data_IF_158080299411
#
_entry.id   IF_158080299411
#
_cell.length_a   1.000
_cell.length_b   1.000
_cell.length_c   1.000
_cell.angle_alpha   90.00
_cell.angle_beta   90.00
_cell.angle_gamma   90.00
#
_symmetry.space_group_name_H-M   'P 1'
#
loop_
_entity.id
_entity.type
_entity.pdbx_description
1 polymer ?
#
# COMPACT_ATOMS: atom_id res chain seq x y z
N UNK A 1 -7.35 19.32 -3.83
CA UNK A 1 -7.61 18.51 -5.74
C UNK A 1 -8.83 17.61 -5.47
N UNK A 2 -9.20 17.20 -6.93
CA UNK A 2 -10.47 16.63 -7.46
C UNK A 2 -9.63 16.12 -8.56
N UNK A 3 -9.77 14.47 -9.05
CA UNK A 3 -9.61 14.03 -10.29
C UNK A 3 -10.92 13.21 -10.64
N UNK A 4 -11.08 13.42 -11.84
CA UNK A 4 -12.49 12.65 -12.21
C UNK A 4 -12.12 12.81 -14.09
N UNK A 5 -12.56 11.24 -14.39
CA UNK A 5 -12.67 10.79 -15.78
C UNK A 5 -14.04 11.26 -16.19
N UNK A 6 -14.16 11.64 -17.88
CA UNK A 6 -15.40 11.98 -18.48
C UNK A 6 -14.63 11.58 -20.01
N UNK A 7 -16.25 11.24 -20.44
CA UNK A 7 -16.40 11.27 -21.86
C UNK A 7 -17.00 12.58 -23.05
N UNK A 8 -15.87 12.58 -23.71
CA UNK A 8 -16.31 13.78 -24.62
C UNK A 8 -16.57 13.09 -25.83
N UNK A 9 -18.13 12.92 -26.28
CA UNK A 9 -18.66 12.20 -27.37
C UNK A 9 -18.62 12.79 -28.24
N UNK A 10 -17.85 13.81 -28.35
CA UNK A 10 -17.62 14.56 -29.96
C UNK A 10 -16.21 13.79 -30.54
N UNK A 11 -15.51 13.58 -29.67
CA UNK A 11 -14.02 12.91 -29.97
C UNK A 11 -13.97 11.38 -30.11
N UNK A 12 -13.01 10.89 -31.02
CA UNK A 12 -13.18 9.54 -31.16
C UNK A 12 -12.12 8.79 -30.08
N UNK A 13 -11.26 9.24 -28.70
CA UNK A 13 -10.65 9.14 -28.46
C UNK A 13 -11.40 9.78 -27.23
N UNK A 14 -12.53 9.69 -26.84
CA UNK A 14 -13.29 10.25 -25.81
C UNK A 14 -12.98 10.17 -24.72
N UNK A 15 -12.20 9.24 -23.76
CA UNK A 15 -11.69 9.57 -22.22
C UNK A 15 -11.04 10.45 -22.38
N UNK A 16 -11.07 11.40 -21.18
CA UNK A 16 -10.58 12.48 -20.37
C UNK A 16 -10.31 12.56 -19.24
N UNK A 17 -9.15 13.12 -18.79
CA UNK A 17 -9.15 13.27 -17.22
C UNK A 17 -8.51 14.37 -17.28
N UNK A 18 -9.98 15.18 -16.06
CA UNK A 18 -9.70 16.80 -15.63
C UNK A 18 -9.65 16.48 -13.78
N UNK A 19 -8.35 17.55 -13.43
CA UNK A 19 -8.00 18.21 -12.79
C UNK A 19 -8.53 19.43 -12.05
N UNK A 20 -9.27 19.89 -11.06
CA UNK A 20 -9.60 20.52 -10.58
C UNK A 20 -8.96 20.61 -9.29
N UNK A 21 -8.72 22.23 -8.96
CA UNK A 21 -8.34 22.51 -7.71
C UNK A 21 -8.80 23.73 -7.28
N UNK A 22 -9.30 24.71 -6.19
CA UNK A 22 -10.69 25.10 -6.03
C UNK A 22 -11.08 25.76 -7.71
N UNK A 23 -11.05 26.97 -8.13
CA UNK A 23 -11.85 27.39 -9.64
C UNK A 23 -11.07 27.39 -10.30
N UNK A 24 -9.63 26.74 -10.27
CA UNK A 24 -8.83 26.53 -11.47
C UNK A 24 -9.07 24.38 -11.78
N UNK A 25 -9.22 24.53 -13.37
CA UNK A 25 -9.05 23.11 -14.00
C UNK A 25 -8.67 23.26 -14.96
N UNK A 26 -7.98 21.93 -15.20
CA UNK A 26 -7.65 21.47 -16.38
C UNK A 26 -7.83 20.14 -16.85
N UNK A 27 -7.87 19.99 -18.19
CA UNK A 27 -8.06 19.10 -18.67
C UNK A 27 -6.99 18.31 -19.81
N UNK A 28 -7.12 16.87 -20.09
CA UNK A 28 -6.36 16.42 -20.85
C UNK A 28 -6.85 15.05 -21.14
N UNK A 29 -6.86 14.71 -22.83
CA UNK A 29 -6.93 13.55 -23.36
C UNK A 29 -6.23 12.39 -23.11
N UNK A 30 -7.09 11.05 -23.14
CA UNK A 30 -6.28 9.85 -22.21
C UNK A 30 -5.68 9.02 -23.01
N UNK A 31 -6.24 9.60 -24.16
CA UNK A 31 -5.05 8.59 -25.47
C UNK A 31 -6.64 7.31 -26.04
N UNK A 32 -7.70 7.39 -25.03
CA UNK A 32 -8.16 6.15 -25.08
C UNK A 32 -9.82 6.09 -25.88
N UNK A 33 -10.30 5.15 -26.17
CA UNK A 33 -11.78 5.31 -26.58
C UNK A 33 -12.58 4.22 -25.72
N UNK A 34 -13.60 5.06 -25.19
CA UNK A 34 -14.27 3.97 -24.58
C UNK A 34 -15.59 4.26 -25.40
N UNK A 35 -16.51 2.44 -25.19
CA UNK A 35 -18.19 2.49 -25.78
C UNK A 35 -19.16 3.48 -24.57
N UNK A 36 -19.53 4.31 -25.14
CA UNK A 36 -20.50 5.08 -23.88
C UNK A 36 -21.70 3.94 -23.15
N UNK A 37 -21.71 2.98 -23.99
CA UNK A 37 -22.43 1.70 -23.30
C UNK A 37 -21.74 0.72 -22.05
N UNK A 38 -20.38 0.78 -22.00
CA UNK A 38 -19.99 0.38 -20.75
C UNK A 38 -19.38 1.44 -19.92
N UNK A 39 -19.52 2.98 -20.11
CA UNK A 39 -19.04 3.89 -19.51
C UNK A 39 -20.38 4.01 -18.15
N UNK A 40 -19.92 3.92 -16.92
CA UNK A 40 -20.74 4.12 -15.50
C UNK A 40 -20.96 5.43 -15.35
N UNK A 41 -21.90 6.38 -15.66
CA UNK A 41 -22.25 7.47 -16.01
C UNK A 41 -22.28 7.80 -14.24
N UNK A 42 -22.71 7.37 -13.43
CA UNK A 42 -23.11 7.06 -12.15
C UNK A 42 -21.76 7.72 -10.92
N UNK A 43 -20.98 6.70 -11.42
CA UNK A 43 -19.72 6.67 -10.96
C UNK A 43 -18.29 7.14 -11.83
N UNK A 44 -18.95 7.61 -12.85
CA UNK A 44 -17.65 8.40 -13.63
C UNK A 44 -16.51 7.45 -13.63
N UNK A 45 -16.73 6.24 -14.39
CA UNK A 45 -16.03 5.18 -13.75
C UNK A 45 -16.06 4.36 -15.04
N UNK A 46 -14.81 3.23 -15.77
CA UNK A 46 -14.94 2.38 -16.58
C UNK A 46 -16.36 1.01 -15.37
N UNK A 47 -16.52 0.36 -16.59
CA UNK A 47 -17.41 -0.65 -15.64
C UNK A 47 -15.59 -1.97 -15.39
N UNK A 48 -16.27 -2.47 -13.98
CA UNK A 48 -15.12 -3.61 -13.64
C UNK A 48 -14.30 -4.19 -15.09
N UNK A 49 -15.68 -4.63 -15.43
CA UNK A 49 -14.96 -5.74 -16.51
C UNK A 49 -13.38 -5.35 -17.72
N UNK A 50 -13.82 -3.76 -17.61
CA UNK A 50 -12.79 -3.38 -18.67
C UNK A 50 -11.00 -3.77 -17.97
N UNK A 51 -10.63 -4.13 -19.27
CA UNK A 51 -8.90 -4.03 -19.26
C UNK A 51 -8.18 -3.08 -18.38
N UNK A 52 -8.59 -1.59 -18.93
CA UNK A 52 -7.31 -0.49 -17.80
C UNK A 52 -8.59 -0.35 -16.89
N UNK A 53 -9.51 -0.49 -16.16
CA UNK A 53 -9.89 -0.25 -14.74
C UNK A 53 -9.09 0.06 -13.72
N UNK A 54 -8.21 -0.91 -13.53
CA UNK A 54 -7.21 -0.76 -12.25
C UNK A 54 -6.09 0.25 -12.52
N UNK A 55 -5.71 0.45 -14.37
CA UNK A 55 -4.70 1.48 -14.41
C UNK A 55 -5.25 2.51 -14.34
N UNK A 56 -6.90 3.12 -14.56
CA UNK A 56 -7.04 4.35 -14.20
C UNK A 56 -7.33 4.61 -12.80
N UNK A 57 -7.50 3.72 -11.81
CA UNK A 57 -7.38 3.78 -10.84
C UNK A 57 -6.56 4.29 -10.07
N UNK A 58 -5.31 3.43 -10.45
CA UNK A 58 -3.79 3.50 -10.08
C UNK A 58 -2.96 4.96 -10.65
N UNK A 59 -3.53 5.48 -11.65
CA UNK A 59 -3.37 6.61 -12.19
C UNK A 59 -4.19 7.95 -10.94
N UNK A 60 -5.29 7.52 -10.96
CA UNK A 60 -6.00 8.88 -10.06
C UNK A 60 -4.86 9.07 -8.44
N UNK A 61 -4.76 7.81 -7.99
CA UNK A 61 -3.94 7.61 -6.76
C UNK A 61 -2.89 8.11 -7.15
N UNK A 62 -2.05 8.40 -8.29
CA UNK A 62 -0.62 8.48 -8.84
C UNK A 62 -0.66 10.10 -8.53
N UNK A 63 -1.69 10.64 -9.43
CA UNK A 63 -1.70 12.05 -9.48
C UNK A 63 -2.40 12.96 -8.06
N UNK A 64 -2.71 12.00 -7.50
CA UNK A 64 -3.85 12.39 -6.06
C UNK A 64 -2.31 12.91 -5.19
N UNK A 65 -1.43 11.76 -4.97
CA UNK A 65 -0.01 12.16 -3.98
C UNK A 65 1.06 12.81 -4.60
N UNK A 66 1.23 13.11 -6.25
CA UNK A 66 1.96 13.72 -6.95
C UNK A 66 1.73 15.09 -6.47
N UNK A 67 0.27 15.73 -6.12
CA UNK A 67 -0.43 16.72 -5.88
C UNK A 67 0.32 17.42 -4.64
N UNK A 68 -0.07 16.32 -3.47
CA UNK A 68 0.37 16.79 -2.49
C UNK A 68 1.91 16.85 -2.34
N UNK A 69 2.50 16.30 -2.92
CA UNK A 69 4.28 16.52 -2.82
C UNK A 69 4.69 17.81 -3.66
N UNK A 70 4.03 18.60 -4.80
CA UNK A 70 4.20 19.50 -5.17
C UNK A 70 3.50 20.62 -4.55
N UNK A 71 2.20 20.71 -3.95
CA UNK A 71 1.78 21.81 -2.66
C UNK A 71 2.65 21.49 -1.58
N UNK A 72 3.13 20.32 -1.23
CA UNK A 72 4.60 21.13 -0.07
C UNK A 72 5.65 21.51 -0.68
N UNK A 73 5.86 21.35 -1.84
CA UNK A 73 6.93 22.39 -2.11
C UNK A 73 6.94 23.68 -2.96
N UNK A 74 5.48 24.28 -2.44
CA UNK A 74 5.55 25.52 -3.11
C UNK A 74 5.34 26.13 -4.23
N UNK A 75 5.06 24.96 -5.38
CA UNK A 75 5.29 25.43 -6.82
C UNK A 75 3.55 26.25 -7.13
N UNK A 76 4.09 27.13 -7.45
CA UNK A 76 2.57 28.10 -7.33
C UNK A 76 1.94 27.57 -8.97
N UNK A 77 1.79 26.84 -9.20
CA UNK A 77 1.26 25.80 -10.65
C UNK A 77 1.03 24.35 -10.50
N UNK A 78 0.77 23.76 -9.48
CA UNK A 78 0.76 21.95 -9.16
C UNK A 78 -0.21 21.65 -10.60
N UNK A 79 -1.54 21.92 -10.72
CA UNK A 79 -2.04 21.80 -12.06
C UNK A 79 -1.70 21.32 -13.25
N UNK A 80 -0.93 22.58 -14.00
CA UNK A 80 -0.30 22.54 -14.73
C UNK A 80 0.72 21.56 -15.22
N UNK A 81 1.69 20.87 -13.81
CA UNK A 81 2.94 20.43 -13.76
C UNK A 81 2.29 18.83 -13.87
N UNK A 82 1.40 18.96 -13.06
CA UNK A 82 0.46 17.35 -12.94
C UNK A 82 0.34 16.95 -14.41
N UNK A 83 -0.56 17.99 -15.24
CA UNK A 83 -0.64 18.02 -16.60
C UNK A 83 0.28 17.69 -17.71
N UNK A 84 0.90 18.19 -17.71
CA UNK A 84 2.95 17.97 -17.84
C UNK A 84 3.01 16.26 -18.19
N UNK A 85 3.35 16.35 -16.44
CA UNK A 85 4.11 15.02 -16.15
C UNK A 85 2.82 13.89 -17.20
N UNK A 86 1.62 13.73 -16.60
CA UNK A 86 0.53 13.11 -17.02
C UNK A 86 0.28 12.88 -19.02
N UNK A 87 0.75 14.15 -19.57
CA UNK A 87 0.93 13.85 -20.66
C UNK A 87 2.26 13.29 -21.65
N UNK A 88 3.30 13.33 -20.45
CA UNK A 88 4.62 12.98 -20.83
C UNK A 88 4.14 11.25 -20.69
N UNK A 89 3.82 10.51 -19.45
CA UNK A 89 3.31 9.11 -18.84
C UNK A 89 2.84 8.82 -20.52
N UNK A 90 1.77 9.34 -21.28
CA UNK A 90 0.76 9.05 -21.70
C UNK A 90 1.36 9.59 -23.85
N UNK A 91 2.94 9.90 -23.41
CA UNK A 91 3.33 10.20 -25.11
C UNK A 91 2.94 9.21 -25.89
N UNK A 92 3.44 7.88 -25.35
CA UNK A 92 4.19 6.50 -26.81
C UNK A 92 2.66 5.49 -26.55
N UNK A 93 2.54 5.11 -25.53
CA UNK A 93 0.72 3.91 -25.16
C UNK A 93 0.13 4.30 -25.03
N UNK A 94 -0.32 5.61 -24.54
CA UNK A 94 -1.79 6.01 -24.16
C UNK A 94 -1.24 5.67 -22.78
N UNK A 95 -3.03 4.98 -22.63
CA UNK A 95 -3.14 4.54 -21.24
C UNK A 95 -2.86 3.25 -21.03
N UNK A 96 -2.44 2.32 -21.95
CA UNK A 96 -1.23 1.47 -21.83
C UNK A 96 -0.27 1.32 -21.16
N UNK A 97 0.42 2.65 -21.16
CA UNK A 97 2.00 2.62 -20.80
C UNK A 97 1.25 3.91 -19.40
N UNK A 98 0.73 4.05 -18.68
CA UNK A 98 0.61 4.13 -17.63
C UNK A 98 0.92 3.55 -16.17
N UNK A 99 0.46 2.60 -16.60
CA UNK A 99 0.75 1.29 -15.27
C UNK A 99 2.43 1.51 -15.37
N UNK A 100 2.78 0.70 -16.98
CA UNK A 100 4.09 0.86 -17.07
C UNK A 100 4.92 2.00 -16.63
N UNK A 101 4.60 2.92 -16.86
CA UNK A 101 5.37 3.91 -16.84
C UNK A 101 5.49 4.39 -15.19
N UNK A 102 4.44 4.51 -14.66
CA UNK A 102 3.84 4.97 -13.18
C UNK A 102 4.85 3.44 -12.32
N UNK A 103 4.88 2.68 -12.75
CA UNK A 103 5.45 1.41 -11.77
C UNK A 103 7.23 1.43 -11.84
N UNK A 104 7.58 1.85 -13.81
CA UNK A 104 8.91 1.74 -13.72
C UNK A 104 9.38 3.43 -12.83
N UNK A 105 8.95 3.97 -12.95
CA UNK A 105 9.66 5.41 -11.60
C UNK A 105 9.49 5.13 -10.59
N UNK A 106 8.29 4.02 -9.68
CA UNK A 106 8.80 3.48 -8.34
C UNK A 106 10.04 2.46 -8.25
N UNK A 107 9.77 1.35 -9.68
CA UNK A 107 11.13 0.53 -9.44
C UNK A 107 11.91 1.60 -9.50
N UNK A 108 12.49 2.39 -10.46
CA UNK A 108 14.32 3.33 -10.66
C UNK A 108 14.20 3.80 -9.44
N UNK A 109 13.23 4.06 -8.57
CA UNK A 109 13.86 4.61 -7.34
C UNK A 109 13.83 3.90 -6.13
N UNK A 110 13.29 2.60 -5.91
CA UNK A 110 13.70 1.78 -4.98
C UNK A 110 14.63 0.73 -5.66
N UNK A 111 14.91 0.66 -6.80
CA UNK A 111 15.51 -0.72 -7.03
C UNK A 111 14.55 -2.35 -7.14
N UNK A 112 13.10 -1.83 -8.11
CA UNK A 112 12.49 -2.94 -8.06
C UNK A 112 12.93 -3.30 -9.88
N UNK A 113 12.65 -4.75 -10.36
CA UNK A 113 12.46 -4.86 -11.46
C UNK A 113 11.39 -4.09 -12.51
N UNK A 114 12.03 -3.67 -13.35
CA UNK A 114 10.68 -3.05 -14.21
C UNK A 114 9.55 -3.93 -14.82
N UNK A 115 8.22 -3.24 -14.72
CA UNK A 115 6.85 -3.40 -15.24
C UNK A 115 7.10 -4.96 -16.00
N UNK A 116 7.74 -4.44 -17.38
CA UNK A 116 7.91 -5.68 -18.49
C UNK A 116 8.92 -7.12 -18.23
N UNK A 117 9.56 -7.12 -17.20
CA UNK A 117 9.55 -8.14 -16.59
C UNK A 117 8.97 -9.11 -15.53
N UNK A 118 8.23 -8.32 -14.92
CA UNK A 118 6.97 -9.16 -14.30
C UNK A 118 5.89 -9.50 -15.35
N UNK A 119 5.55 -8.41 -16.16
CA UNK A 119 4.77 -9.36 -17.27
C UNK A 119 5.03 -10.24 -18.17
N UNK A 120 6.33 -10.39 -18.41
CA UNK A 120 7.06 -11.26 -19.01
C UNK A 120 6.98 -12.89 -18.53
N UNK A 121 7.22 -12.47 -16.90
CA UNK A 121 7.79 -13.86 -16.49
C UNK A 121 6.30 -14.72 -16.04
N UNK A 122 5.44 -12.87 -15.96
CA UNK A 122 3.28 -14.01 -15.30
C UNK A 122 2.96 -15.06 -16.82
N UNK A 123 3.38 -14.36 -18.14
CA UNK A 123 2.92 -14.73 -19.12
C UNK A 123 3.76 -16.08 -19.72
N UNK A 124 5.37 -16.04 -19.15
CA UNK A 124 5.92 -16.94 -19.40
C UNK A 124 5.36 -18.62 -19.02
N UNK A 125 5.07 -18.01 -17.14
CA UNK A 125 4.45 -18.76 -16.31
C UNK A 125 3.04 -19.44 -16.47
N UNK A 126 2.10 -19.46 -17.37
CA UNK A 126 0.84 -19.70 -16.97
C UNK A 126 0.70 -19.25 -19.10
N UNK A 127 1.19 -18.69 -19.97
CA UNK A 127 0.93 -18.98 -21.10
C UNK A 127 -0.21 -18.01 -21.97
N UNK A 128 -0.43 -16.99 -20.98
CA UNK A 128 -1.58 -16.19 -21.54
C UNK A 128 -0.97 -15.13 -21.96
N UNK A 129 -1.82 -14.72 -22.99
CA UNK A 129 -1.64 -12.80 -23.27
C UNK A 129 -1.97 -11.85 -22.65
N UNK A 130 -1.53 -10.50 -22.82
CA UNK A 130 -2.18 -9.29 -21.90
C UNK A 130 -3.86 -8.98 -22.53
N UNK A 131 -4.26 -9.30 -23.27
CA UNK A 131 -5.77 -9.26 -23.38
C UNK A 131 -6.49 -10.16 -22.66
N UNK A 132 -6.17 -11.32 -21.93
CA UNK A 132 -6.57 -12.74 -21.32
C UNK A 132 -6.53 -12.00 -19.50
N UNK A 133 -6.11 -11.16 -19.56
CA UNK A 133 -5.92 -10.63 -18.18
C UNK A 133 -5.54 -9.32 -17.73
N UNK A 134 -5.82 -8.51 -16.20
CA UNK A 134 -6.15 -7.38 -16.03
C UNK A 134 -4.65 -7.10 -15.24
N UNK A 135 -4.13 -6.28 -14.88
CA UNK A 135 -2.61 -5.73 -13.79
C UNK A 135 -3.44 -4.89 -12.62
N UNK A 136 -3.36 -5.07 -11.49
CA UNK A 136 -3.57 -4.12 -10.71
C UNK A 136 -2.13 -3.89 -9.87
N UNK A 137 -1.53 -2.98 -9.83
CA UNK A 137 -0.80 -2.87 -9.28
C UNK A 137 -0.83 -2.41 -7.83
N UNK A 138 -0.43 -2.84 -6.33
CA UNK A 138 -1.00 -2.63 -5.12
C UNK A 138 1.01 -2.50 -4.57
N UNK A 139 0.94 -1.48 -3.71
CA UNK A 139 2.39 -1.28 -3.37
C UNK A 139 3.71 -1.26 -4.14
N UNK A 140 3.97 -2.54 -4.12
CA UNK A 140 5.60 -2.63 -5.08
C UNK A 140 5.17 -3.70 -5.59
N UNK A 141 3.78 -4.87 -5.64
CA UNK A 141 3.44 -6.04 -6.20
C UNK A 141 2.58 -5.74 -7.77
N UNK A 142 2.49 -7.08 -8.25
CA UNK A 142 1.43 -7.00 -9.41
C UNK A 142 0.24 -8.23 -8.93
N UNK A 143 -0.45 -7.58 -9.35
CA UNK A 143 -1.98 -8.45 -9.28
C UNK A 143 -2.51 -8.29 -10.24
N UNK A 144 -2.24 -10.25 -11.17
CA UNK A 144 -2.55 -10.46 -12.27
C UNK A 144 -4.24 -11.02 -12.39
N UNK A 145 -5.35 -10.36 -12.52
CA UNK A 145 -6.19 -10.49 -12.30
C UNK A 145 -7.15 -11.27 -13.83
N UNK A 146 -6.94 -13.13 -13.85
CA UNK A 146 -7.83 -13.56 -14.56
C UNK A 146 -9.36 -13.81 -14.91
N UNK A 147 -9.70 -14.61 -16.26
CA UNK A 147 -11.41 -14.78 -15.66
C UNK A 147 -12.12 -15.86 -14.32
N UNK A 148 -10.73 -16.72 -14.22
CA UNK A 148 -10.65 -17.66 -12.86
C UNK A 148 -9.74 -17.18 -11.83
N UNK A 149 -9.03 -16.53 -11.86
CA UNK A 149 -7.97 -16.42 -10.78
C UNK A 149 -7.02 -15.18 -10.79
N UNK A 150 -6.98 -14.98 -9.66
CA UNK A 150 -5.98 -13.28 -9.05
C UNK A 150 -4.47 -14.44 -8.57
N UNK A 151 -3.86 -14.05 -9.59
CA UNK A 151 -2.26 -14.09 -9.45
C UNK A 151 -1.77 -13.07 -8.86
N UNK A 152 -1.14 -13.82 -7.57
CA UNK A 152 -0.17 -12.28 -7.38
C UNK A 152 1.41 -12.69 -7.65
N UNK A 153 2.45 -11.59 -7.96
CA UNK A 153 3.62 -11.77 -8.17
C UNK A 153 4.22 -10.43 -7.31
N UNK A 154 5.31 -10.78 -6.47
CA UNK A 154 6.19 -10.27 -5.90
C UNK A 154 7.39 -10.54 -5.54
N UNK A 155 8.24 -9.72 -5.55
CA UNK A 155 10.25 -9.52 -5.48
C UNK A 155 10.54 -9.69 -3.63
N UNK A 156 11.44 -10.19 -3.71
CA UNK A 156 12.10 -10.25 -2.58
C UNK A 156 12.46 -8.56 -2.08
N UNK A 157 12.62 -7.68 -3.10
CA UNK A 157 13.09 -6.33 -2.99
C UNK A 157 11.62 -5.44 -3.14
N UNK A 158 10.64 -5.94 -3.07
CA UNK A 158 9.14 -5.41 -3.48
C UNK A 158 8.97 -5.86 -1.99
N UNK A 159 8.82 -7.48 -1.46
CA UNK A 159 7.93 -7.51 0.16
C UNK A 159 8.92 -6.64 1.03
N UNK A 160 10.35 -6.51 0.83
CA UNK A 160 11.18 -5.62 1.55
C UNK A 160 11.09 -4.45 1.86
N UNK A 161 10.54 -3.38 0.74
CA UNK A 161 10.23 -2.41 0.64
C UNK A 161 8.53 -2.11 1.25
N UNK A 162 8.05 -3.28 1.01
CA UNK A 162 6.45 -3.37 2.02
C UNK A 162 6.76 -3.47 3.29
N UNK A 163 7.56 -4.09 4.26
CA UNK A 163 7.97 -4.66 5.23
C UNK A 163 8.40 -3.19 6.02
N UNK A 164 9.51 -2.72 5.10
CA UNK A 164 9.95 -1.38 6.02
C UNK A 164 9.04 -0.28 6.10
N UNK A 165 8.17 0.05 4.99
CA UNK A 165 7.08 0.91 5.44
C UNK A 165 6.01 0.39 6.15
N UNK A 166 5.65 -0.63 6.14
CA UNK A 166 4.42 -1.03 7.12
C UNK A 166 5.26 -0.62 8.70
N UNK A 167 6.66 -1.09 8.88
CA UNK A 167 6.97 -0.77 10.50
C UNK A 167 7.12 0.52 10.49
N UNK A 168 8.19 1.59 9.46
CA UNK A 168 7.87 2.45 9.85
C UNK A 168 6.86 3.72 9.58
N UNK A 169 5.58 3.46 9.22
CA UNK A 169 4.50 3.96 9.51
C UNK A 169 3.73 2.92 10.55
N UNK A 170 4.35 1.97 11.78
CA UNK A 170 4.08 2.05 12.91
C UNK A 170 2.00 1.53 12.49
N UNK A 171 2.17 0.08 11.30
CA UNK A 171 0.96 -0.04 10.64
C UNK A 171 0.53 -1.62 11.42
N UNK A 172 0.21 -1.44 12.08
CA UNK A 172 0.36 -2.74 12.99
C UNK A 172 -1.04 -3.74 12.22
N UNK A 173 -1.54 -3.34 12.22
CA UNK A 173 -2.62 -4.62 11.27
C UNK A 173 -2.26 -4.91 10.38
N UNK A 174 -1.31 -4.49 9.30
CA UNK A 174 -0.54 -4.47 7.83
C UNK A 174 0.14 -5.63 8.31
N UNK A 175 0.62 -5.70 9.74
CA UNK A 175 2.31 -6.49 10.19
C UNK A 175 1.09 -7.36 10.69
N UNK A 176 0.15 -7.53 11.31
CA UNK A 176 -0.32 -8.74 11.50
C UNK A 176 -0.46 -9.54 10.30
N UNK A 177 -1.41 -8.78 9.57
CA UNK A 177 -2.18 -9.32 8.21
C UNK A 177 -1.22 -9.81 7.16
N UNK A 178 -0.17 -9.31 7.21
CA UNK A 178 0.91 -9.18 5.78
C UNK A 178 2.20 -9.99 6.42
N UNK A 179 2.52 -10.60 7.63
CA UNK A 179 3.27 -11.16 8.06
C UNK A 179 3.03 -12.49 8.96
N UNK A 180 4.30 -13.55 9.35
CA UNK A 180 4.42 -14.55 10.08
C UNK A 180 5.20 -14.31 11.10
N UNK A 181 3.97 -14.95 12.28
CA UNK A 181 5.38 -15.19 13.62
C UNK A 181 6.50 -15.52 13.27
N UNK A 182 6.44 -17.17 12.15
CA UNK A 182 7.33 -17.99 12.53
C UNK A 182 8.85 -17.24 11.70
N UNK A 183 8.55 -16.12 10.76
CA UNK A 183 9.69 -15.38 10.26
C UNK A 183 10.43 -14.92 11.04
N UNK A 184 9.60 -14.05 11.91
CA UNK A 184 9.94 -12.85 13.22
C UNK A 184 11.03 -13.56 14.05
N UNK A 185 10.36 -14.98 14.40
CA UNK A 185 10.65 -15.65 15.33
C UNK A 185 12.39 -16.26 15.28
N UNK A 186 12.16 -16.80 13.86
CA UNK A 186 13.62 -17.20 13.37
C UNK A 186 14.97 -16.39 13.36
N UNK A 187 14.40 -14.50 13.55
CA UNK A 187 15.74 -13.82 13.35
C UNK A 187 15.85 -13.19 14.34
N UNK A 188 14.73 -13.26 15.31
CA UNK A 188 15.01 -12.53 16.71
C UNK A 188 15.89 -13.50 17.59
N UNK A 189 17.16 -12.56 18.06
CA UNK A 189 18.15 -13.15 18.42
C UNK A 189 17.94 -12.70 20.10
N UNK A 190 18.35 -13.69 20.77
CA UNK A 190 18.65 -13.62 22.53
C UNK A 190 19.61 -12.76 22.92
N UNK A 191 20.13 -12.13 22.38
CA UNK A 191 21.01 -11.16 22.64
C UNK A 191 20.91 -9.74 22.81
N UNK A 192 19.11 -9.88 22.55
CA UNK A 192 18.64 -8.01 22.28
C UNK A 192 18.58 -7.61 23.63
N UNK A 193 19.06 -8.28 24.94
CA UNK A 193 19.17 -7.94 26.38
C UNK A 193 17.59 -7.30 26.77
N UNK A 194 16.98 -8.07 27.58
CA UNK A 194 15.45 -7.92 28.33
C UNK A 194 15.22 -6.52 28.68
N UNK A 195 16.36 -5.95 29.34
CA UNK A 195 16.18 -4.37 29.67
C UNK A 195 15.78 -3.11 28.15
N UNK A 196 16.58 -3.56 27.38
CA UNK A 196 16.71 -2.74 26.47
C UNK A 196 14.98 -3.31 25.49
N UNK A 197 14.94 -4.69 25.50
CA UNK A 197 13.61 -4.78 24.23
C UNK A 197 12.09 -4.32 25.15
N UNK A 198 12.26 -4.78 27.00
CA UNK A 198 10.99 -4.47 27.46
C UNK A 198 10.64 -2.77 27.67
N UNK A 199 12.04 -2.04 28.16
CA UNK A 199 12.04 -0.62 27.69
C UNK A 199 11.26 0.01 26.36
N UNK A 200 12.02 -0.54 25.49
CA UNK A 200 11.02 0.27 23.71
C UNK A 200 10.29 -0.18 23.90
N UNK A 201 9.58 -1.81 24.10
CA UNK A 201 8.17 -1.98 24.00
C UNK A 201 7.37 -1.62 24.81
N UNK A 202 7.57 -1.33 25.79
CA UNK A 202 6.88 -0.84 26.93
C UNK A 202 6.74 1.27 26.13
N UNK A 203 7.42 1.65 25.51
CA UNK A 203 7.31 3.07 25.08
C UNK A 203 6.33 3.11 24.02
N UNK A 204 6.70 2.17 22.81
CA UNK A 204 5.94 1.84 21.52
C UNK A 204 4.30 1.25 22.25
N UNK A 205 4.01 0.76 23.23
CA UNK A 205 3.17 0.19 24.19
C UNK A 205 2.00 1.39 24.04
N UNK A 206 2.41 2.39 24.74
CA UNK A 206 2.12 3.93 25.44
C UNK A 206 2.05 4.52 24.12
N UNK A 207 2.98 4.78 22.97
CA UNK A 207 2.53 5.35 21.79
C UNK A 207 1.44 4.52 21.36
N UNK A 208 1.01 3.21 20.52
CA UNK A 208 -0.01 2.40 20.61
C UNK A 208 -1.28 3.12 21.62
N UNK A 209 -1.63 2.78 22.63
CA UNK A 209 -2.25 2.99 23.64
C UNK A 209 -2.35 4.74 23.12
N UNK A 210 -1.88 5.74 22.82
CA UNK A 210 -2.34 7.32 22.68
C UNK A 210 -2.47 7.64 21.44
N UNK A 211 -2.39 6.90 20.50
CA UNK A 211 -2.34 6.87 18.78
C UNK A 211 -4.21 6.28 18.65
N UNK A 212 -4.84 6.95 17.69
CA UNK A 212 -5.57 6.67 17.40
C UNK A 212 -5.94 4.99 17.24
N UNK A 213 -6.73 4.44 17.91
CA UNK A 213 -7.20 2.69 18.10
C UNK A 213 -7.16 2.28 16.37
N UNK A 214 -7.54 2.83 16.22
CA UNK A 214 -7.87 2.80 14.22
C UNK A 214 -6.61 2.92 13.42
N UNK A 215 -5.62 3.87 13.92
CA UNK A 215 -4.70 3.74 12.94
C UNK A 215 -3.72 3.08 13.96
N UNK A 216 -3.42 2.29 15.25
CA UNK A 216 -2.92 1.14 16.06
C UNK A 216 -3.03 0.08 15.46
N UNK A 217 -4.40 0.26 14.91
CA UNK A 217 -4.76 -1.36 14.32
C UNK A 217 -5.36 -1.96 15.04
N UNK A 218 -5.98 -1.34 16.27
CA UNK A 218 -6.56 -2.03 17.15
C UNK A 218 -8.04 -1.67 17.16
N UNK A 219 -8.81 -2.82 16.80
CA UNK A 219 -10.33 -3.05 16.23
C UNK A 219 -10.95 -2.58 17.57
N UNK A 220 -12.23 -1.25 17.86
CA UNK A 220 -13.05 -1.30 18.67
C UNK A 220 -14.38 -1.60 18.18
N UNK A 221 -15.24 -3.01 19.01
CA UNK A 221 -16.20 -3.46 18.69
C UNK A 221 -17.29 -2.41 18.21
N UNK A 222 -18.01 -1.69 17.84
CA UNK A 222 -19.47 -0.89 18.04
C UNK A 222 -20.28 -0.24 19.04
N UNK A 223 -20.16 -1.73 19.80
CA UNK A 223 -20.76 -1.27 21.08
C UNK A 223 -19.63 -1.41 22.62
N UNK A 224 -17.82 -1.42 22.28
CA UNK A 224 -17.11 -1.59 23.28
C UNK A 224 -16.88 -0.01 23.31
N UNK A 225 -16.54 0.16 24.95
CA UNK A 225 -16.08 1.35 25.60
C UNK A 225 -14.42 1.09 25.04
N UNK A 226 -13.87 2.23 24.68
CA UNK A 226 -12.31 2.40 24.27
C UNK A 226 -12.09 2.66 26.14
N UNK A 227 -11.90 3.01 26.99
CA UNK A 227 -11.71 2.52 28.25
C UNK A 227 -11.91 1.42 29.09
N UNK A 228 -12.52 0.32 28.56
CA UNK A 228 -12.36 -1.37 28.68
C UNK A 228 -11.30 -1.57 27.96
N UNK A 229 -11.40 -1.79 26.60
CA UNK A 229 -10.38 -1.81 25.95
C UNK A 229 -9.13 -2.20 26.30
N UNK A 230 -8.71 -0.25 26.49
CA UNK A 230 -7.65 0.03 26.99
C UNK A 230 -7.08 -0.85 27.93
N UNK A 231 -7.80 -1.19 29.00
CA UNK A 231 -7.55 -1.83 30.47
C UNK A 231 -7.75 -3.18 29.96
N UNK A 232 -8.05 -4.10 29.03
CA UNK A 232 -8.04 -5.67 28.41
C UNK A 232 -6.32 -5.70 27.64
N UNK A 233 -6.32 -4.33 26.70
CA UNK A 233 -4.88 -4.60 26.68
C UNK A 233 -3.75 -4.34 27.52
N UNK A 234 -3.87 -3.35 28.60
CA UNK A 234 -2.87 -3.27 29.59
C UNK A 234 -2.53 -4.53 30.85
N UNK A 235 -3.45 -5.11 30.73
CA UNK A 235 -3.80 -6.65 31.30
C UNK A 235 -3.01 -7.70 30.15
N UNK A 236 -2.97 -7.50 28.72
CA UNK A 236 -2.20 -8.54 27.88
C UNK A 236 -0.78 -7.78 28.17
N UNK A 237 -0.27 -7.17 27.84
CA UNK A 237 0.64 -6.17 28.40
C UNK A 237 1.53 -6.37 29.63
N UNK A 238 1.05 -6.70 30.46
CA UNK A 238 0.98 -6.97 31.88
C UNK A 238 1.51 -8.66 32.25
N UNK A 239 0.71 -9.47 31.39
CA UNK A 239 1.13 -10.64 31.37
C UNK A 239 2.65 -11.06 30.78
N UNK A 240 2.41 -10.36 29.44
CA UNK A 240 3.81 -10.46 29.20
C UNK A 240 4.98 -10.28 29.58
N UNK A 241 4.87 -8.82 30.46
CA UNK A 241 5.95 -8.98 31.14
C UNK A 241 6.75 -9.84 32.07
N UNK A 242 5.26 -10.00 32.68
CA UNK A 242 5.37 -11.24 34.20
C UNK A 242 5.84 -12.45 33.46
N UNK A 243 5.81 -13.00 32.21
CA UNK A 243 6.10 -13.95 31.08
C UNK A 243 7.47 -13.92 30.62
N UNK A 244 8.25 -12.73 30.88
CA UNK A 244 9.18 -12.42 29.74
C UNK A 244 10.64 -13.07 30.10
N UNK A 245 10.63 -13.13 31.27
CA UNK A 245 11.29 -14.30 32.34
C UNK A 245 11.54 -15.29 31.99
N UNK A 246 10.79 -16.26 31.18
CA UNK A 246 10.47 -17.54 31.20
C UNK A 246 10.71 -18.17 29.71
N UNK A 247 10.12 -17.03 28.65
CA UNK A 247 10.46 -17.22 27.70
C UNK A 247 11.56 -16.60 26.82
N UNK A 248 12.34 -17.68 25.84
CA UNK A 248 13.28 -17.24 25.28
C UNK A 248 13.38 -16.15 24.08
N UNK A 249 11.90 -16.97 23.54
CA UNK A 249 11.28 -15.98 22.42
C UNK A 249 10.23 -14.64 22.42
N UNK A 250 10.86 -13.47 22.72
CA UNK A 250 9.58 -12.42 22.87
C UNK A 250 8.70 -12.09 21.57
N UNK A 251 8.97 -12.48 20.98
CA UNK A 251 7.96 -12.73 19.30
C UNK A 251 7.05 -13.18 19.81
N UNK A 252 7.09 -14.60 20.14
CA UNK A 252 6.76 -15.92 19.87
C UNK A 252 5.58 -15.97 21.19
N UNK A 253 6.24 -14.90 22.61
CA UNK A 253 5.40 -14.55 23.65
C UNK A 253 3.90 -13.82 23.69
N UNK A 254 4.61 -12.66 22.51
CA UNK A 254 3.76 -11.98 22.28
C UNK A 254 2.57 -12.30 21.73
N UNK A 255 2.81 -13.00 20.41
CA UNK A 255 1.77 -14.00 19.70
C UNK A 255 0.85 -14.66 20.71
N UNK A 256 1.57 -15.41 21.31
CA UNK A 256 0.47 -16.40 21.87
C UNK A 256 -0.34 -15.67 22.97
N UNK A 257 0.06 -14.35 23.59
CA UNK A 257 -1.07 -13.52 24.62
C UNK A 257 -1.71 -13.06 23.48
N UNK A 258 -1.39 -12.22 22.35
CA UNK A 258 -2.19 -11.20 21.29
C UNK A 258 -1.43 -11.44 20.21
N UNK A 259 -2.00 -12.14 19.04
CA UNK A 259 -1.32 -11.63 17.65
C UNK A 259 -2.14 -10.46 17.67
N UNK A 260 -3.02 -9.75 17.55
CA UNK A 260 -3.81 -8.63 17.20
C UNK A 260 -2.81 -7.63 18.05
N UNK A 261 -2.11 -7.38 18.41
CA UNK A 261 -1.62 -6.32 19.70
C UNK A 261 -0.45 -6.18 19.73
N UNK A 262 -0.20 -7.76 20.34
CA UNK A 262 1.23 -7.78 21.28
C UNK A 262 2.30 -8.39 20.06
N UNK A 263 1.95 -9.01 19.11
CA UNK A 263 2.98 -9.18 18.13
C UNK A 263 2.99 -8.00 17.29
N UNK A 264 2.29 -7.37 16.69
CA UNK A 264 3.03 -6.41 15.86
C UNK A 264 3.73 -5.34 16.84
N UNK A 265 3.41 -5.12 17.82
CA UNK A 265 4.31 -4.33 19.04
C UNK A 265 5.47 -4.93 19.10
N UNK A 266 5.88 -6.01 18.74
CA UNK A 266 6.77 -7.07 19.58
C UNK A 266 8.05 -6.74 17.97
N UNK A 267 7.30 -7.05 17.25
CA UNK A 267 8.06 -6.59 15.77
C UNK A 267 8.64 -5.46 15.76
N UNK A 268 7.72 -4.46 15.86
CA UNK A 268 7.94 -2.87 15.67
C UNK A 268 9.23 -2.36 16.55
N UNK A 269 9.54 -3.09 17.93
CA UNK A 269 10.61 -2.98 18.62
C UNK A 269 11.29 -3.71 18.48
N UNK A 270 11.57 -4.56 17.75
CA UNK A 270 12.54 -5.42 17.52
C UNK A 270 13.29 -5.01 16.10
N UNK A 271 12.36 -4.92 15.22
CA UNK A 271 13.16 -3.90 14.02
C UNK A 271 14.01 -2.55 14.58
N UNK A 272 13.16 -2.00 15.68
CA UNK A 272 13.63 -0.55 16.02
C UNK A 272 14.94 -1.06 17.01
N UNK A 273 15.55 -2.05 17.63
CA UNK A 273 17.01 -2.38 18.20
C UNK A 273 17.59 -2.91 16.92
N UNK A 274 17.18 -3.57 16.09
CA UNK A 274 18.49 -4.33 15.15
C UNK A 274 18.73 -3.76 14.02
N UNK A 275 17.21 -2.42 13.56
CA UNK A 275 17.89 -2.25 12.26
C UNK A 275 17.17 -2.83 11.32
N UNK A 276 16.00 -2.16 10.02
CA UNK A 276 15.69 -3.17 9.59
C UNK A 276 16.11 -3.88 8.69
N UNK A 277 17.51 -3.12 8.43
CA UNK A 277 18.44 -4.05 7.60
C UNK A 277 19.22 -5.27 7.75
N UNK A 278 19.12 -5.40 9.04
CA UNK A 278 19.05 -6.53 10.14
C UNK A 278 18.28 -8.02 9.54
N UNK A 279 17.25 -7.13 10.31
CA UNK A 279 16.09 -7.74 10.10
C UNK A 279 15.14 -8.13 8.58
#
# INVERSE_FOLDING_TARGET
MIIKYYLNLENNENLYCQLIDEDIKVSFNMKYSIDPQIWDYSSDKLCNSDPHFFTLKNFKIHLFSRSVELQKSRKNSVLKVLKEEALHLLHDSGIDGISRNVFNFYADKFGLDRYDKYIQAFEKYTGLQQKDYKVEIIGYMLHFHTENLIYEMDTYTGRSLLLEEIIKNKRYLDIMELTEVAMWSEIYDENIGKHNFLSKMSDEFEICLNDNFKRAGVLIKPNESIEKRKTEIRKMFQKFIDQSNKNINWIDLAWEISEEILFPLAVITMTSIFDLTIC
#
